data_IF_617010316788
#
_entry.id   IF_617010316788
#
_cell.length_a   1.000
_cell.length_b   1.000
_cell.length_c   1.000
_cell.angle_alpha   90.00
_cell.angle_beta   90.00
_cell.angle_gamma   90.00
#
_symmetry.space_group_name_H-M   'P 1'
#
loop_
_entity.id
_entity.type
_entity.pdbx_description
1 polymer ?
#
# COMPACT_ATOMS: atom_id res chain seq x y z
N UNK A 1 -8.41 -18.27 -27.10
CA UNK A 1 -7.85 -16.97 -27.08
C UNK A 1 -8.43 -16.01 -28.41
N UNK A 2 -9.18 -14.70 -27.73
CA UNK A 2 -9.76 -13.94 -28.64
C UNK A 2 -8.62 -12.74 -27.93
N UNK A 3 -8.15 -12.27 -29.11
CA UNK A 3 -7.37 -10.57 -29.05
C UNK A 3 -8.31 -9.71 -29.21
N UNK A 4 -8.60 -8.63 -28.47
CA UNK A 4 -8.97 -7.01 -29.22
C UNK A 4 -7.92 -5.99 -28.98
N UNK A 5 -7.89 -5.57 -30.07
CA UNK A 5 -7.12 -4.40 -30.49
C UNK A 5 -7.72 -3.38 -29.45
N UNK A 6 -7.54 -1.72 -28.63
CA UNK A 6 -7.95 -0.38 -28.64
C UNK A 6 -6.35 0.26 -28.97
N UNK A 7 -6.50 1.27 -29.94
CA UNK A 7 -5.37 1.83 -30.13
C UNK A 7 -5.56 3.28 -29.67
N UNK A 8 -5.14 3.69 -28.87
CA UNK A 8 -4.80 4.97 -28.68
C UNK A 8 -3.36 5.25 -28.80
N UNK A 9 -3.07 6.08 -30.00
CA UNK A 9 -1.17 6.46 -30.56
C UNK A 9 -0.50 6.13 -29.94
N UNK A 10 0.30 5.58 -30.69
CA UNK A 10 1.18 4.99 -31.54
C UNK A 10 1.89 3.90 -30.19
N UNK A 11 1.42 2.95 -29.22
CA UNK A 11 1.75 1.99 -29.06
C UNK A 11 0.69 0.71 -28.35
N UNK A 12 0.89 -0.07 -29.52
CA UNK A 12 -0.21 -1.16 -29.43
C UNK A 12 0.50 -2.26 -28.13
N UNK A 13 -0.41 -2.27 -26.69
CA UNK A 13 0.10 -3.37 -26.20
C UNK A 13 -0.97 -4.89 -26.37
N UNK A 14 -0.98 -5.69 -26.11
CA UNK A 14 -1.79 -6.97 -26.21
C UNK A 14 -1.66 -7.25 -24.83
N UNK A 15 -3.00 -7.29 -24.24
CA UNK A 15 -3.09 -7.43 -22.62
C UNK A 15 -3.73 -8.67 -22.85
N UNK A 16 -3.40 -9.63 -21.65
CA UNK A 16 -3.48 -10.77 -21.50
C UNK A 16 -5.27 -10.65 -21.01
N UNK A 17 -5.80 -11.82 -20.50
CA UNK A 17 -7.42 -11.92 -20.01
C UNK A 17 -7.28 -11.91 -18.20
N UNK A 18 -6.02 -11.42 -17.84
CA UNK A 18 -5.88 -11.19 -16.13
C UNK A 18 -5.26 -9.69 -16.41
N UNK A 19 -4.83 -8.97 -16.92
CA UNK A 19 -4.91 -7.47 -17.22
C UNK A 19 -6.30 -6.64 -17.26
N UNK A 20 -6.33 -7.32 -18.17
CA UNK A 20 -8.49 -6.59 -18.60
C UNK A 20 -9.22 -6.56 -17.17
N UNK A 21 -8.88 -8.02 -16.22
CA UNK A 21 -9.51 -7.87 -14.75
C UNK A 21 -8.79 -7.10 -14.29
N UNK A 22 -7.79 -6.64 -14.75
CA UNK A 22 -6.30 -5.42 -13.19
C UNK A 22 -7.13 -4.04 -13.67
N UNK A 23 -7.49 -4.11 -14.52
CA UNK A 23 -7.68 -2.50 -15.24
C UNK A 23 -9.42 -2.12 -14.24
N UNK A 24 -10.29 -3.16 -14.29
CA UNK A 24 -11.26 -3.53 -13.44
C UNK A 24 -11.52 -2.69 -12.12
N UNK A 25 -9.80 -3.02 -11.04
CA UNK A 25 -9.74 -2.34 -9.78
C UNK A 25 -8.76 -1.89 -10.02
N UNK A 26 -8.23 -1.31 -10.54
CA UNK A 26 -6.92 -0.08 -10.55
C UNK A 26 -6.49 0.42 -12.10
N UNK A 27 -6.14 1.75 -11.54
CA UNK A 27 -6.17 2.93 -12.41
C UNK A 27 -4.87 2.99 -13.16
N UNK A 28 -4.21 2.54 -14.00
CA UNK A 28 -2.63 2.61 -14.16
C UNK A 28 -2.60 4.25 -14.73
N UNK A 29 -1.74 4.96 -14.39
CA UNK A 29 -1.36 6.19 -14.38
C UNK A 29 0.03 6.47 -14.69
N UNK A 30 0.36 7.02 -15.87
CA UNK A 30 1.58 7.39 -16.65
C UNK A 30 1.88 9.23 -16.78
N UNK A 31 2.51 9.59 -16.60
CA UNK A 31 3.42 11.42 -16.56
C UNK A 31 4.71 11.06 -16.34
N UNK A 32 5.09 11.56 -17.05
CA UNK A 32 6.65 11.96 -17.35
C UNK A 32 7.56 10.88 -17.35
N UNK A 33 6.79 9.65 -17.85
CA UNK A 33 7.77 8.25 -17.69
C UNK A 33 7.47 7.37 -16.32
N UNK A 34 6.97 8.25 -15.67
CA UNK A 34 6.83 7.69 -14.20
C UNK A 34 5.43 7.10 -14.37
N UNK A 35 4.99 5.87 -13.92
CA UNK A 35 4.14 4.74 -13.72
C UNK A 35 3.48 4.20 -12.16
N UNK A 36 2.74 4.85 -12.17
CA UNK A 36 1.57 4.48 -10.92
C UNK A 36 0.67 4.28 -11.08
N UNK A 37 -0.10 3.69 -9.99
CA UNK A 37 -1.48 3.25 -9.62
C UNK A 37 -2.42 3.86 -8.42
N UNK A 38 -3.55 4.58 -9.01
CA UNK A 38 -4.66 5.29 -8.10
C UNK A 38 -5.77 3.82 -7.79
N UNK A 39 -7.02 4.47 -7.22
CA UNK A 39 -7.70 3.48 -6.55
C UNK A 39 -9.00 4.32 -6.96
N UNK A 40 -10.34 3.40 -7.50
CA UNK A 40 -11.31 4.07 -8.02
C UNK A 40 -12.47 4.42 -6.90
N UNK A 41 -11.94 3.90 -5.97
CA UNK A 41 -12.78 4.03 -4.59
C UNK A 41 -12.96 5.72 -4.46
N UNK A 42 -10.74 6.05 -4.32
CA UNK A 42 -10.64 7.39 -3.51
C UNK A 42 -10.62 8.33 -4.97
N UNK A 43 -10.16 7.43 -6.06
CA UNK A 43 -10.66 8.75 -7.23
C UNK A 43 -12.61 9.70 -7.13
N UNK A 44 -13.41 8.25 -7.33
CA UNK A 44 -14.46 8.72 -6.85
C UNK A 44 -14.43 9.86 -5.76
N UNK A 45 -13.85 9.45 -4.48
CA UNK A 45 -14.02 10.26 -3.24
C UNK A 45 -13.35 11.75 -3.36
N UNK A 46 -12.17 11.85 -4.12
CA UNK A 46 -12.04 13.11 -4.70
C UNK A 46 -10.39 13.34 -3.93
N UNK A 47 -10.14 12.02 -3.22
CA UNK A 47 -8.66 11.95 -2.41
C UNK A 47 -7.46 11.91 -3.48
N UNK A 48 -6.79 12.64 -3.36
CA UNK A 48 -5.21 12.55 -3.87
C UNK A 48 -4.78 11.38 -3.05
N UNK A 49 -4.27 10.48 -3.74
CA UNK A 49 -3.42 9.64 -3.16
C UNK A 49 -2.48 9.06 -4.59
N UNK A 50 -1.49 8.03 -4.69
CA UNK A 50 -0.81 7.10 -5.60
C UNK A 50 -0.11 6.05 -5.07
N UNK A 51 -0.22 5.09 -5.51
CA UNK A 51 0.72 3.88 -5.17
C UNK A 51 1.67 3.62 -6.97
N UNK A 52 3.10 3.67 -6.27
CA UNK A 52 4.30 3.20 -7.16
C UNK A 52 4.61 2.06 -8.17
N UNK A 53 4.93 2.18 -9.16
CA UNK A 53 5.43 0.98 -9.60
C UNK A 53 7.14 0.94 -9.38
N UNK A 54 7.49 0.03 -9.93
CA UNK A 54 9.08 0.14 -10.21
C UNK A 54 9.71 0.91 -11.45
N UNK A 55 9.04 1.20 -12.64
CA UNK A 55 9.05 2.34 -13.75
C UNK A 55 9.33 3.63 -13.55
N UNK A 56 9.84 4.33 -14.31
CA UNK A 56 10.13 5.67 -14.42
C UNK A 56 10.95 6.65 -13.94
N UNK A 57 12.08 5.35 -12.82
CA UNK A 57 13.13 5.72 -11.83
C UNK A 57 14.24 6.03 -12.39
N UNK A 58 15.34 6.41 -11.77
CA UNK A 58 16.69 6.05 -12.22
C UNK A 58 17.86 5.49 -11.31
N UNK A 59 17.15 4.22 -10.40
CA UNK A 59 17.99 3.85 -9.33
C UNK A 59 18.32 2.77 -10.33
N UNK A 60 19.60 1.63 -10.30
CA UNK A 60 20.01 0.69 -10.93
C UNK A 60 20.38 -0.59 -9.99
N UNK A 61 20.49 -1.60 -10.48
CA UNK A 61 20.62 -2.80 -10.28
C UNK A 61 19.94 -3.48 -9.41
N UNK A 62 19.34 -4.33 -8.05
CA UNK A 62 18.24 -5.09 -7.64
C UNK A 62 17.66 -3.80 -7.22
N UNK A 63 17.68 -2.31 -7.51
CA UNK A 63 16.76 -1.67 -7.21
C UNK A 63 15.73 -0.81 -7.85
N UNK A 64 16.57 -0.89 -9.27
CA UNK A 64 16.06 -0.32 -10.75
C UNK A 64 14.11 -0.78 -10.92
N UNK A 65 13.59 0.84 -10.58
CA UNK A 65 14.22 1.78 -11.19
C UNK A 65 13.88 3.09 -10.26
N UNK A 66 12.45 2.49 -9.28
CA UNK A 66 11.91 3.28 -8.93
C UNK A 66 12.17 3.46 -7.75
N UNK A 67 13.13 3.04 -6.51
CA UNK A 67 13.19 2.50 -5.61
C UNK A 67 13.04 4.08 -4.44
N UNK A 68 12.16 3.75 -3.57
CA UNK A 68 11.69 5.10 -2.76
C UNK A 68 12.35 4.86 -1.31
N UNK A 69 12.84 4.11 -0.90
CA UNK A 69 13.33 3.62 0.32
C UNK A 69 15.01 3.90 0.57
N UNK A 70 15.37 4.62 1.31
CA UNK A 70 17.01 4.91 1.75
C UNK A 70 17.65 3.68 2.28
N UNK A 71 16.76 2.80 3.01
CA UNK A 71 17.58 1.68 3.53
C UNK A 71 17.15 0.44 3.00
N UNK A 72 17.46 0.53 1.22
CA UNK A 72 17.56 -0.64 0.23
C UNK A 72 19.57 -0.72 0.59
N UNK A 73 19.80 -0.03 0.51
CA UNK A 73 21.62 -0.08 -0.26
C UNK A 73 21.89 0.74 -1.60
N UNK A 74 20.87 1.79 -1.40
CA UNK A 74 20.64 2.50 -3.38
C UNK A 74 21.31 3.36 -2.74
N UNK A 75 21.87 4.31 -4.07
CA UNK A 75 22.39 5.79 -3.68
C UNK A 75 21.61 6.34 -3.23
N UNK A 76 21.42 6.97 -2.41
CA UNK A 76 20.70 8.96 -1.62
C UNK A 76 20.17 8.95 -2.53
N UNK A 77 21.11 9.80 -3.50
CA UNK A 77 21.03 10.49 -4.38
C UNK A 77 19.48 10.50 -5.62
N UNK A 78 20.01 9.12 -5.88
CA UNK A 78 19.20 8.18 -6.72
C UNK A 78 17.58 8.27 -6.17
N UNK A 79 17.65 7.96 -4.77
CA UNK A 79 16.43 7.56 -4.15
C UNK A 79 15.58 8.89 -4.37
N UNK A 80 16.66 10.00 -3.55
CA UNK A 80 15.65 11.19 -3.53
C UNK A 80 15.29 11.94 -5.02
N UNK A 81 15.96 11.69 -5.92
CA UNK A 81 15.45 12.15 -7.19
C UNK A 81 14.20 11.04 -7.63
N UNK A 82 14.30 9.92 -7.37
CA UNK A 82 12.81 9.24 -7.35
C UNK A 82 11.52 9.36 -6.70
N UNK A 83 11.78 10.20 -5.27
CA UNK A 83 10.78 10.96 -4.85
C UNK A 83 10.38 12.68 -5.31
N UNK A 84 11.26 12.83 -6.13
CA UNK A 84 10.64 14.20 -6.84
C UNK A 84 9.62 13.97 -7.92
N UNK A 85 10.28 12.75 -9.21
CA UNK A 85 9.56 12.29 -10.06
C UNK A 85 8.69 11.68 -9.45
N UNK A 86 7.88 10.73 -8.70
CA UNK A 86 7.02 10.79 -7.86
C UNK A 86 6.12 11.38 -7.66
N UNK A 87 6.55 12.49 -6.99
CA UNK A 87 5.88 13.69 -6.38
C UNK A 87 5.14 14.01 -7.31
N UNK A 88 5.91 14.66 -8.31
CA UNK A 88 6.12 15.45 -9.76
C UNK A 88 4.78 14.92 -10.27
N UNK A 89 4.66 13.61 -10.36
CA UNK A 89 3.89 12.67 -10.74
C UNK A 89 2.39 13.09 -10.41
N UNK A 90 2.63 12.39 -9.26
CA UNK A 90 0.96 12.50 -8.43
C UNK A 90 0.43 13.77 -8.36
N UNK A 91 1.55 14.19 -8.09
CA UNK A 91 0.68 16.17 -8.06
C UNK A 91 0.94 16.61 -6.62
N UNK A 92 2.05 16.18 -5.66
CA UNK A 92 2.50 17.06 -4.28
C UNK A 92 3.88 17.16 -3.65
N UNK A 93 4.22 18.27 -3.20
CA UNK A 93 5.45 18.73 -2.67
C UNK A 93 6.29 18.07 -1.51
N UNK A 94 7.02 17.35 -2.77
CA UNK A 94 8.10 16.59 -1.88
C UNK A 94 8.73 16.79 -0.24
N UNK A 95 8.88 18.18 0.10
CA UNK A 95 9.03 19.06 1.52
C UNK A 95 7.44 17.99 2.50
N UNK A 96 6.69 18.10 1.93
CA UNK A 96 4.97 17.74 2.80
C UNK A 96 5.33 16.10 3.23
N UNK A 97 6.12 15.56 2.71
CA UNK A 97 6.13 14.32 2.61
C UNK A 97 6.50 13.67 4.46
N UNK A 98 5.53 12.85 4.78
CA UNK A 98 6.32 12.21 6.13
C UNK A 98 6.20 10.82 6.20
N UNK A 99 7.69 10.05 6.17
CA UNK A 99 7.80 8.67 6.19
C UNK A 99 7.57 8.33 7.82
N UNK A 100 6.78 7.10 7.35
CA UNK A 100 7.02 5.85 8.73
C UNK A 100 8.25 5.57 8.49
N UNK A 101 8.26 4.34 10.22
CA UNK A 101 9.76 4.17 10.30
C UNK A 101 9.72 2.61 10.87
N UNK A 102 8.96 1.96 9.81
CA UNK A 102 8.17 0.33 10.04
C UNK A 102 9.38 -1.02 10.31
N UNK A 103 8.90 -1.43 11.13
CA UNK A 103 8.73 -2.88 11.92
C UNK A 103 8.61 -3.66 11.96
N UNK A 104 7.13 -3.70 11.63
CA UNK A 104 6.08 -5.05 11.40
C UNK A 104 5.26 -4.87 13.01
N UNK A 105 5.18 -3.81 13.14
CA UNK A 105 4.61 -3.58 14.72
C UNK A 105 3.06 -2.81 14.27
N UNK A 106 2.67 -2.25 15.19
CA UNK A 106 1.05 -1.75 15.00
C UNK A 106 0.92 -0.28 15.92
N UNK A 107 2.15 0.39 15.88
CA UNK A 107 2.04 1.53 16.63
C UNK A 107 1.72 2.72 15.15
N UNK A 108 0.65 3.42 15.55
CA UNK A 108 -0.29 4.50 14.57
C UNK A 108 0.48 6.01 15.50
N UNK A 109 0.98 6.74 14.98
CA UNK A 109 1.57 8.01 15.14
C UNK A 109 0.23 8.85 14.47
N UNK A 110 0.09 10.02 14.99
CA UNK A 110 -0.90 11.45 14.37
C UNK A 110 0.45 12.21 13.99
N UNK A 111 0.50 12.84 12.90
CA UNK A 111 1.89 13.68 12.36
C UNK A 111 0.00 14.83 11.74
N UNK A 112 1.46 16.25 12.03
CA UNK A 112 0.98 17.51 11.41
C UNK A 112 1.75 18.21 10.72
N UNK A 113 1.77 19.10 10.22
CA UNK A 113 2.89 20.53 9.59
C UNK A 113 4.21 20.21 9.75
N UNK A 114 4.39 20.04 11.44
CA UNK A 114 5.65 19.98 11.84
C UNK A 114 6.48 18.60 11.75
N UNK A 115 5.51 17.51 11.33
CA UNK A 115 6.69 16.70 10.97
C UNK A 115 6.81 16.64 8.99
N UNK A 116 6.35 17.41 8.27
CA UNK A 116 6.55 17.87 6.65
C UNK A 116 8.12 17.40 6.74
N UNK A 117 8.39 16.47 6.06
CA UNK A 117 9.78 16.88 5.12
C UNK A 117 10.75 14.91 5.79
N UNK A 118 10.19 15.29 7.10
CA UNK A 118 11.04 13.90 7.76
C UNK A 118 10.98 12.47 7.06
N UNK A 119 12.14 12.02 7.03
CA UNK A 119 12.93 10.80 6.55
C UNK A 119 12.76 11.07 5.03
N UNK A 120 12.99 12.52 4.05
CA UNK A 120 12.96 12.52 3.06
C UNK A 120 14.09 13.55 2.48
N UNK A 121 12.96 15.32 3.12
CA UNK A 121 14.37 16.24 2.96
C UNK A 121 15.06 16.65 4.16
N UNK A 122 14.68 16.04 5.73
CA UNK A 122 15.17 16.38 6.71
C UNK A 122 15.04 14.72 7.91
N UNK A 123 16.05 15.04 8.16
CA UNK A 123 16.12 14.16 9.84
C UNK A 123 15.06 13.52 9.62
N UNK A 124 14.44 12.47 10.35
CA UNK A 124 13.75 11.93 11.39
C UNK A 124 13.82 11.30 12.37
N UNK A 125 13.26 11.79 13.72
CA UNK A 125 13.02 10.84 14.50
C UNK A 125 11.66 10.03 15.10
N UNK A 126 10.82 9.85 13.97
CA UNK A 126 10.02 8.72 13.77
C UNK A 126 10.49 7.67 13.99
N UNK A 127 10.55 6.67 14.86
CA UNK A 127 10.91 5.26 15.62
C UNK A 127 9.92 4.38 15.46
N UNK A 128 9.79 3.05 14.82
CA UNK A 128 8.74 2.11 15.42
C UNK A 128 7.41 2.16 15.15
N UNK A 129 7.19 3.25 13.93
CA UNK A 129 5.90 3.72 13.47
C UNK A 129 5.58 2.96 12.12
N UNK A 130 4.02 2.15 11.97
CA UNK A 130 4.05 1.06 11.14
C UNK A 130 2.63 2.01 10.39
N UNK A 131 1.97 3.02 11.42
CA UNK A 131 1.00 3.69 10.60
C UNK A 131 1.09 4.65 10.74
N UNK A 132 0.22 5.84 10.09
CA UNK A 132 0.15 7.53 10.04
C UNK A 132 -0.99 8.03 9.78
N UNK A 133 -1.57 8.57 10.79
CA UNK A 133 -2.53 9.40 10.57
C UNK A 133 -2.64 10.74 10.55
N UNK A 134 -3.49 11.79 9.55
CA UNK A 134 -3.47 13.03 9.99
C UNK A 134 -5.09 13.75 9.26
N UNK A 135 -5.20 14.93 9.88
CA UNK A 135 -6.09 15.70 9.47
C UNK A 135 -5.97 16.55 8.62
N UNK A 136 -4.83 17.13 8.72
CA UNK A 136 -3.53 18.33 8.28
C UNK A 136 -3.21 18.28 6.42
N UNK A 137 -4.06 19.06 5.99
CA UNK A 137 -3.69 19.27 4.44
C UNK A 137 -2.45 19.57 3.91
N UNK A 138 -1.71 19.98 4.73
CA UNK A 138 -0.18 20.08 4.24
C UNK A 138 0.66 19.26 4.20
N UNK A 139 -0.04 17.66 4.88
CA UNK A 139 0.87 16.47 5.26
C UNK A 139 0.85 15.47 4.19
N UNK A 140 1.50 14.73 3.60
CA UNK A 140 1.36 13.91 2.46
C UNK A 140 2.02 12.74 3.91
N UNK A 141 1.34 11.65 3.77
CA UNK A 141 1.77 10.19 4.18
C UNK A 141 2.72 9.34 3.27
N UNK A 142 3.38 8.64 4.01
CA UNK A 142 3.60 7.65 2.82
C UNK A 142 4.56 6.62 3.58
N UNK A 143 4.09 5.35 3.20
CA UNK A 143 4.34 4.35 3.63
C UNK A 143 5.08 2.97 2.84
N UNK A 144 5.83 2.31 2.99
CA UNK A 144 6.68 1.34 2.09
C UNK A 144 6.31 0.25 1.77
N UNK A 145 6.49 -0.70 0.67
CA UNK A 145 6.17 -1.72 0.51
C UNK A 145 6.99 -2.91 -0.83
N UNK A 146 6.88 -4.25 -0.16
CA UNK A 146 7.33 -5.16 -1.12
C UNK A 146 6.96 -6.21 -0.58
N UNK A 147 5.67 -6.94 -0.83
CA UNK A 147 4.41 -7.80 -0.76
C UNK A 147 4.17 -7.89 0.52
N UNK A 148 4.04 -7.19 1.66
CA UNK A 148 3.34 -6.07 2.68
C UNK A 148 2.13 -5.86 2.06
N UNK A 149 1.24 -5.47 2.95
CA UNK A 149 -0.06 -5.29 2.54
C UNK A 149 -0.22 -3.75 2.83
N UNK A 150 -0.73 -2.74 2.05
CA UNK A 150 -0.97 -1.44 1.83
C UNK A 150 -2.37 -1.32 2.72
N UNK A 151 -2.30 -0.71 3.57
CA UNK A 151 -3.53 -0.37 4.32
C UNK A 151 -4.23 1.09 4.14
N UNK A 152 -4.97 2.04 3.50
CA UNK A 152 -5.24 3.37 3.26
C UNK A 152 -6.50 3.39 3.98
N UNK A 153 -6.92 4.70 4.08
CA UNK A 153 -8.00 5.03 5.15
C UNK A 153 -8.43 6.61 4.64
N UNK A 154 -9.54 6.89 4.73
CA UNK A 154 -9.90 8.04 4.13
C UNK A 154 -11.46 8.43 5.12
N UNK A 155 -11.52 9.70 5.62
CA UNK A 155 -12.88 9.85 6.52
C UNK A 155 -13.20 11.46 5.66
N UNK A 156 -14.37 11.31 4.61
CA UNK A 156 -14.54 12.26 4.46
C UNK A 156 -15.34 13.42 5.03
N UNK A 157 -15.73 12.92 6.13
CA UNK A 157 -16.47 13.56 7.01
C UNK A 157 -15.78 14.46 7.73
N UNK A 158 -14.62 13.70 8.26
CA UNK A 158 -13.79 14.47 9.67
C UNK A 158 -12.65 15.40 8.59
N UNK A 159 -12.65 14.91 7.37
CA UNK A 159 -11.38 14.92 6.28
C UNK A 159 -10.00 14.34 7.49
N UNK A 160 -9.82 13.40 7.34
CA UNK A 160 -9.15 12.60 7.93
C UNK A 160 -7.99 11.18 6.92
N UNK A 161 -7.15 11.39 7.40
CA UNK A 161 -6.99 10.19 6.21
C UNK A 161 -5.69 8.98 7.06
N UNK A 162 -5.32 8.34 6.90
CA UNK A 162 -4.68 7.19 7.12
C UNK A 162 -4.05 6.06 6.31
N UNK A 163 -2.37 5.79 6.58
CA UNK A 163 -1.90 5.19 6.00
C UNK A 163 -0.73 3.91 6.80
N UNK A 164 -1.24 2.43 6.72
CA UNK A 164 -0.44 1.89 7.47
C UNK A 164 -0.04 0.59 7.00
N UNK A 165 1.25 0.51 7.24
CA UNK A 165 1.95 -1.35 6.84
C UNK A 165 1.58 -2.29 7.46
N UNK A 166 0.11 -3.38 6.87
CA UNK A 166 0.29 -4.63 7.12
C UNK A 166 1.22 -5.97 6.84
N UNK A 167 1.93 -5.87 7.16
CA UNK A 167 2.65 -7.19 7.07
C UNK A 167 2.38 -8.39 8.00
N UNK A 168 2.39 -9.70 7.84
CA UNK A 168 1.80 -10.83 8.62
C UNK A 168 1.80 -10.08 9.88
N UNK A 169 2.60 -9.81 10.49
CA UNK A 169 2.48 -10.14 12.13
C UNK A 169 1.55 -8.55 12.35
N UNK A 170 1.89 -7.58 11.79
CA UNK A 170 0.66 -6.24 11.44
C UNK A 170 -0.67 -6.63 11.45
N UNK A 171 -0.86 -7.94 10.38
CA UNK A 171 -2.21 -7.99 10.33
C UNK A 171 -3.02 -9.17 11.74
N UNK A 172 -2.23 -10.32 11.83
CA UNK A 172 -2.25 -10.91 12.99
C UNK A 172 -2.41 -10.22 14.49
N UNK A 173 -1.70 -8.79 15.08
CA UNK A 173 -2.09 -7.93 15.67
C UNK A 173 -2.77 -6.60 15.03
N UNK A 174 -4.23 -6.79 13.93
CA UNK A 174 -4.99 -6.37 13.72
C UNK A 174 -4.89 -4.53 13.40
N UNK A 175 -3.25 -4.45 12.69
CA UNK A 175 -2.95 -3.02 12.73
C UNK A 175 -3.99 -1.97 11.67
N UNK A 176 -4.85 -2.60 11.19
CA UNK A 176 -6.17 -2.10 10.18
C UNK A 176 -7.19 -1.74 11.43
N UNK A 177 -7.43 -2.09 12.12
CA UNK A 177 -8.58 -2.09 13.07
C UNK A 177 -7.48 -0.70 14.47
N UNK A 178 -6.41 -1.16 15.05
CA UNK A 178 -5.99 -0.12 15.77
C UNK A 178 -5.74 1.12 14.56
N UNK A 179 -5.47 1.18 13.55
CA UNK A 179 -5.66 2.85 12.93
C UNK A 179 -7.15 3.33 12.45
N UNK A 180 -8.31 2.55 12.42
CA UNK A 180 -9.29 2.96 12.76
C UNK A 180 -10.15 3.46 13.93
N UNK A 181 -9.75 2.89 14.90
CA UNK A 181 -9.80 3.16 16.55
C UNK A 181 -8.69 4.54 16.77
N UNK A 182 -7.21 4.93 15.95
CA UNK A 182 -7.10 5.63 16.06
C UNK A 182 -7.47 7.37 15.68
N UNK A 183 -7.96 6.79 14.51
CA UNK A 183 -8.71 7.74 14.25
C UNK A 183 -10.23 8.21 14.74
N UNK A 184 -10.47 7.57 15.08
CA UNK A 184 -11.93 7.77 16.31
C UNK A 184 -11.29 8.79 16.88
N UNK A 185 -10.04 8.39 17.75
CA UNK A 185 -9.86 9.01 19.15
C UNK A 185 -9.14 10.21 19.04
N UNK A 186 -8.57 10.43 17.65
CA UNK A 186 -7.49 11.57 17.09
C UNK A 186 -9.01 12.69 16.80
N UNK A 187 -9.73 12.11 15.62
CA UNK A 187 -10.22 12.70 14.56
C UNK A 187 -12.18 13.17 15.31
N UNK A 188 -12.63 11.87 15.80
CA UNK A 188 -13.93 11.82 15.91
C UNK A 188 -14.53 11.26 15.00
N UNK A 189 -13.73 10.15 14.08
CA UNK A 189 -14.13 9.40 12.63
C UNK A 189 -15.01 8.56 13.22
N UNK A 190 -16.06 8.25 12.69
CA UNK A 190 -16.67 6.92 12.46
C UNK A 190 -16.69 6.02 11.29
N UNK A 191 -16.30 4.46 11.54
CA UNK A 191 -16.03 4.10 10.95
C UNK A 191 -16.81 3.56 9.75
N UNK A 192 -17.86 3.71 10.12
CA UNK A 192 -19.08 3.71 8.83
C UNK A 192 -19.21 4.80 7.13
N UNK A 193 -18.19 5.86 8.15
CA UNK A 193 -17.98 7.06 6.87
C UNK A 193 -16.51 7.12 6.58
N UNK A 194 -15.71 5.99 6.99
CA UNK A 194 -14.17 5.63 6.44
C UNK A 194 -14.42 4.68 5.16
N UNK A 195 -13.83 5.44 4.28
CA UNK A 195 -13.27 4.07 2.94
C UNK A 195 -11.85 3.64 3.04
N UNK A 196 -11.60 2.47 2.92
CA UNK A 196 -10.65 2.38 3.31
C UNK A 196 -10.19 1.28 2.17
N UNK A 197 -9.22 1.18 1.40
CA UNK A 197 -8.58 0.14 0.61
C UNK A 197 -7.48 -0.39 0.86
N UNK A 198 -7.13 -2.02 0.67
CA UNK A 198 -6.13 -3.03 0.37
C UNK A 198 -5.52 -2.65 -0.81
N UNK A 199 -4.18 -2.09 -0.67
CA UNK A 199 -3.33 -2.16 -1.79
C UNK A 199 -2.32 -3.40 -2.45
N UNK A 200 -1.93 -3.00 -3.49
CA UNK A 200 -1.09 -3.76 -4.42
C UNK A 200 -0.25 -4.76 -3.30
N UNK A 201 -0.33 -6.14 -3.17
CA UNK A 201 0.71 -6.96 -2.13
C UNK A 201 0.35 -8.08 -2.67
N UNK A 202 1.29 -9.15 -1.86
CA UNK A 202 1.23 -10.69 -2.15
C UNK A 202 0.02 -11.33 -2.04
N UNK A 203 -0.65 -12.01 -2.96
CA UNK A 203 -1.57 -12.88 -3.31
C UNK A 203 -1.47 -14.51 -2.78
N UNK A 204 -2.53 -14.56 -2.23
CA UNK A 204 -2.74 -16.01 -1.65
C UNK A 204 -1.65 -16.91 -2.05
N UNK A 205 -1.98 -17.22 -3.98
CA UNK A 205 -1.40 -18.49 -4.33
C UNK A 205 0.53 -17.83 -4.39
N UNK A 206 0.75 -16.84 -4.15
CA UNK A 206 2.23 -16.75 -4.01
C UNK A 206 2.90 -16.67 -2.18
N UNK A 207 1.70 -16.94 -1.27
CA UNK A 207 2.14 -16.48 0.10
C UNK A 207 2.08 -17.68 0.78
N UNK A 208 3.07 -18.78 0.34
CA UNK A 208 2.98 -19.83 1.41
C UNK A 208 3.85 -19.67 2.71
N UNK A 209 3.32 -19.73 3.62
CA UNK A 209 3.72 -19.67 4.93
C UNK A 209 3.84 -20.92 5.87
N UNK A 210 4.88 -20.76 6.71
CA UNK A 210 4.95 -22.00 7.58
C UNK A 210 3.96 -22.15 8.59
N UNK A 211 3.81 -23.42 8.98
CA UNK A 211 2.59 -23.98 10.56
C UNK A 211 2.92 -22.68 11.75
N UNK A 212 3.77 -22.35 12.08
CA UNK A 212 3.60 -21.79 13.37
C UNK A 212 3.21 -19.90 12.74
N UNK A 213 2.87 -19.45 11.77
CA UNK A 213 2.51 -18.08 10.70
C UNK A 213 1.05 -18.80 11.19
N UNK A 214 0.65 -19.94 10.41
CA UNK A 214 -1.05 -20.40 10.11
C UNK A 214 -1.60 -20.52 11.83
N UNK A 215 -0.73 -21.00 12.92
CA UNK A 215 -0.98 -21.15 14.06
C UNK A 215 -1.10 -19.57 14.70
N UNK A 216 -0.57 -18.76 14.68
CA UNK A 216 -0.85 -17.39 15.03
C UNK A 216 -2.21 -16.93 14.38
N UNK A 217 -2.66 -16.73 13.16
CA UNK A 217 -3.86 -16.81 12.54
C UNK A 217 -5.13 -17.30 12.82
N UNK A 218 -4.60 -18.80 13.25
CA UNK A 218 -5.78 -19.37 13.80
C UNK A 218 -5.94 -19.41 15.18
N UNK A 219 -5.23 -18.55 16.00
CA UNK A 219 -5.03 -18.18 17.06
C UNK A 219 -6.27 -16.76 17.88
N UNK A 220 -5.91 -16.29 16.27
CA UNK A 220 -6.56 -14.79 16.36
C UNK A 220 -8.05 -14.30 16.14
N UNK A 221 -8.03 -15.45 14.85
CA UNK A 221 -9.73 -15.37 14.12
C UNK A 221 -10.49 -16.58 14.09
N UNK A 222 -11.67 -16.57 13.95
CA UNK A 222 -12.64 -17.50 15.14
C UNK A 222 -12.54 -18.72 13.82
N UNK A 223 -12.96 -20.02 13.76
CA UNK A 223 -12.56 -21.14 13.56
C UNK A 223 -13.53 -21.01 11.41
N UNK A 224 -14.55 -20.49 11.98
CA UNK A 224 -15.19 -20.34 10.47
C UNK A 224 -14.63 -19.39 9.29
N UNK A 225 -13.85 -18.63 10.25
CA UNK A 225 -12.73 -18.03 8.92
C UNK A 225 -11.58 -18.57 8.53
N UNK A 226 -10.87 -19.50 9.35
CA UNK A 226 -9.86 -20.57 8.90
C UNK A 226 -9.97 -20.96 7.33
N UNK A 227 -11.02 -21.15 6.79
CA UNK A 227 -11.60 -21.42 5.53
C UNK A 227 -11.04 -20.34 4.43
N UNK A 228 -11.45 -19.40 5.20
CA UNK A 228 -11.37 -18.14 4.13
C UNK A 228 -10.21 -17.84 4.00
N UNK A 229 -9.19 -17.59 5.06
CA UNK A 229 -7.31 -16.97 5.04
C UNK A 229 -6.59 -18.50 4.88
N UNK A 230 -6.38 -18.94 5.19
CA UNK A 230 -5.41 -20.51 5.28
C UNK A 230 -6.03 -21.15 4.23
N UNK A 231 -5.08 -22.01 3.70
CA UNK A 231 -5.33 -23.46 2.93
C UNK A 231 -4.03 -24.39 2.90
N UNK A 232 -4.49 -25.47 3.60
CA UNK A 232 -3.08 -25.84 4.16
C UNK A 232 -2.72 -26.82 2.62
N UNK A 233 -1.29 -27.02 2.76
CA UNK A 233 -0.22 -27.92 1.91
C UNK A 233 0.26 -28.52 2.30
N UNK A 234 0.53 -29.89 1.26
CA UNK A 234 1.90 -31.01 2.11
C UNK A 234 2.78 -30.45 2.75
N UNK A 235 3.72 -30.68 3.80
CA UNK A 235 4.49 -30.99 4.38
C UNK A 235 4.23 -29.49 5.77
N UNK A 236 2.99 -29.64 6.16
CA UNK A 236 2.58 -28.62 7.37
C UNK A 236 3.38 -27.38 6.82
N UNK A 237 2.56 -26.69 5.79
CA UNK A 237 2.87 -25.64 4.85
C UNK A 237 1.21 -24.91 4.58
N UNK A 238 1.01 -23.49 4.56
CA UNK A 238 -0.37 -23.38 4.42
C UNK A 238 -0.07 -22.15 3.05
N UNK A 239 -1.10 -21.71 2.45
CA UNK A 239 -1.34 -20.72 1.91
C UNK A 239 -2.09 -19.86 2.44
N UNK A 240 -1.65 -18.22 2.96
CA UNK A 240 -2.51 -17.29 3.58
C UNK A 240 -3.05 -16.14 3.17
N UNK A 241 -3.96 -15.96 2.72
CA UNK A 241 -4.82 -14.84 2.05
C UNK A 241 -4.88 -13.53 3.06
N UNK A 242 -3.73 -12.59 2.94
CA UNK A 242 -3.96 -11.39 3.68
C UNK A 242 -4.47 -10.71 2.98
N UNK A 243 -5.39 -10.59 1.77
CA UNK A 243 -5.87 -9.38 1.23
C UNK A 243 -7.51 -9.87 2.07
N UNK A 244 -7.79 -11.31 2.30
CA UNK A 244 -9.65 -11.65 2.92
C UNK A 244 -8.86 -10.92 4.39
N UNK A 245 -7.78 -11.25 5.10
CA UNK A 245 -7.26 -11.72 6.72
C UNK A 245 -7.85 -9.45 7.05
N UNK A 246 -7.14 -8.80 6.05
CA UNK A 246 -7.38 -7.26 6.07
C UNK A 246 -8.38 -6.77 6.22
N UNK A 247 -9.54 -7.50 5.16
CA UNK A 247 -10.87 -7.67 4.58
C UNK A 247 -11.59 -7.48 6.45
N UNK A 248 -11.66 -8.88 7.13
CA UNK A 248 -12.16 -9.31 7.71
C UNK A 248 -12.01 -8.16 8.90
N UNK A 249 -10.73 -8.06 9.29
CA UNK A 249 -10.42 -6.87 10.36
C UNK A 249 -10.84 -5.52 10.36
N UNK A 250 -11.34 -4.98 9.06
CA UNK A 250 -11.54 -3.63 8.49
C UNK A 250 -13.49 -3.97 8.62
N UNK A 251 -14.19 -4.76 8.20
CA UNK A 251 -15.37 -5.16 8.66
C UNK A 251 -15.61 -5.16 10.02
N UNK A 252 -14.77 -5.88 10.47
CA UNK A 252 -15.26 -5.96 12.45
C UNK A 252 -14.38 -4.82 12.83
N UNK A 253 -13.41 -3.89 12.38
CA UNK A 253 -13.56 -2.62 13.12
C UNK A 253 -15.03 -1.52 12.51
N UNK A 254 -15.71 -1.95 11.79
CA UNK A 254 -17.01 -1.36 12.06
C UNK A 254 -17.08 -0.59 10.62
N UNK A 255 -15.89 -0.45 9.43
CA UNK A 255 -15.76 -0.09 8.19
C UNK A 255 -17.14 -1.05 6.97
N UNK A 256 -17.74 -0.34 6.73
CA UNK A 256 -19.13 -1.13 5.50
C UNK A 256 -18.51 -1.85 4.60
N UNK A 257 -18.61 -3.08 3.99
CA UNK A 257 -18.21 -3.58 3.12
C UNK A 257 -18.02 -3.06 1.88
N UNK A 258 -19.22 -2.38 1.82
CA UNK A 258 -18.98 -1.26 0.26
C UNK A 258 -17.98 -0.80 0.35
N UNK A 259 -17.44 0.13 1.50
CA UNK A 259 -16.69 1.27 1.36
C UNK A 259 -15.10 0.64 1.63
N UNK A 260 -15.00 -0.83 1.56
CA UNK A 260 -13.60 -1.32 1.56
C UNK A 260 -13.52 -2.01 -0.16
N UNK A 261 -11.94 -1.21 -0.65
CA UNK A 261 -11.79 -1.59 -1.60
C UNK A 261 -10.59 -2.40 -1.68
N UNK A 262 -10.32 -3.62 -2.63
CA UNK A 262 -8.76 -4.75 -2.35
C UNK A 262 -8.80 -4.53 -3.81
N UNK A 263 -7.59 -4.26 -4.59
CA UNK A 263 -6.72 -3.91 -5.39
C UNK A 263 -6.68 -5.03 -6.55
N UNK A 264 -6.64 -6.19 -5.83
CA UNK A 264 -5.77 -7.48 -6.65
C UNK A 264 -5.01 -7.43 -7.13
N UNK A 265 -3.91 -6.58 -7.06
CA UNK A 265 -3.00 -6.82 -7.57
C UNK A 265 -1.86 -7.68 -6.77
N UNK A 266 -1.00 -8.57 -7.38
CA UNK A 266 0.14 -9.40 -6.45
C UNK A 266 1.32 -8.55 -7.11
N UNK A 267 1.94 -8.25 -5.83
CA UNK A 267 3.38 -7.95 -6.21
C UNK A 267 4.15 -8.86 -6.64
N UNK A 268 3.85 -10.22 -6.47
CA UNK A 268 4.53 -11.07 -6.35
C UNK A 268 4.67 -11.84 -8.45
N UNK A 269 3.76 -11.78 -8.32
CA UNK A 269 3.05 -12.15 -9.60
C UNK A 269 3.46 -11.29 -11.10
N UNK A 270 3.79 -9.83 -10.45
CA UNK A 270 3.78 -8.66 -11.19
C UNK A 270 5.38 -8.24 -10.74
N UNK A 271 6.09 -8.87 -10.65
CA UNK A 271 7.42 -8.54 -10.00
C UNK A 271 8.15 -8.10 -11.50
N UNK A 272 7.78 -7.96 -12.37
CA UNK A 272 8.47 -7.25 -13.64
C UNK A 272 8.20 -5.78 -13.85
N UNK A 273 7.29 -5.51 -13.06
CA UNK A 273 6.73 -3.82 -13.20
C UNK A 273 6.66 -3.56 -11.36
N UNK A 274 6.60 -4.40 -10.87
CA UNK A 274 6.22 -4.49 -8.68
C UNK A 274 7.19 -4.80 -8.50
N UNK A 275 7.96 -4.01 -7.57
CA UNK A 275 8.65 -4.45 -6.46
C UNK A 275 8.17 -6.17 -5.85
N UNK A 276 8.79 -7.23 -5.39
CA UNK A 276 8.96 -8.41 -4.61
C UNK A 276 9.98 -9.08 -3.40
N UNK A 277 9.46 -8.80 -2.30
CA UNK A 277 10.33 -9.89 -1.90
C UNK A 277 10.43 -11.02 -1.66
N UNK A 278 9.52 -11.84 -2.37
CA UNK A 278 9.11 -13.41 -2.30
C UNK A 278 9.56 -13.45 -3.91
N UNK A 279 9.49 -12.62 -4.76
CA UNK A 279 9.99 -13.09 -6.23
C UNK A 279 11.53 -12.76 -6.35
N UNK A 280 12.13 -12.32 -5.77
CA UNK A 280 13.91 -11.57 -5.94
C UNK A 280 14.42 -12.30 -5.13
N UNK A 281 14.10 -13.06 -3.59
CA UNK A 281 14.72 -13.32 -2.64
C UNK A 281 15.59 -12.47 -1.13
N UNK A 282 14.35 -10.98 -1.62
CA UNK A 282 14.85 -9.82 -0.57
C UNK A 282 15.75 -8.82 -1.54
N UNK A 283 16.64 -9.29 -2.72
CA UNK A 283 17.27 -7.69 -3.89
C UNK A 283 15.88 -7.22 -4.44
N UNK A 284 15.91 -6.10 -3.95
CA UNK A 284 15.25 -5.27 -4.52
C UNK A 284 14.86 -3.98 -3.78
N UNK A 285 14.88 -3.26 -4.43
CA UNK A 285 14.00 -1.80 -4.16
C UNK A 285 12.20 -1.82 -3.11
N UNK A 286 11.88 -0.53 -2.60
CA UNK A 286 10.95 -0.76 -2.13
C UNK A 286 9.52 0.07 -3.33
N UNK A 287 8.23 -0.04 -3.11
CA UNK A 287 6.95 0.35 -3.71
C UNK A 287 7.29 1.60 -2.20
N UNK A 288 6.13 2.62 -3.09
CA UNK A 288 5.46 3.58 -2.13
C UNK A 288 4.06 3.75 -2.55
N UNK A 289 3.42 4.09 -1.06
CA UNK A 289 2.24 4.70 -0.95
C UNK A 289 1.94 5.62 -0.29
N UNK A 290 1.06 6.49 -1.02
CA UNK A 290 0.94 8.55 -0.89
C UNK A 290 -0.29 8.13 -0.90
N UNK A 291 -0.90 9.16 0.35
CA UNK A 291 -2.30 9.74 0.39
C UNK A 291 -2.30 11.05 1.15
N UNK A 292 -3.17 12.50 0.57
CA UNK A 292 -2.72 13.29 0.78
C UNK A 292 -4.15 14.09 1.06
N UNK A 293 -4.31 15.15 1.70
CA UNK A 293 -6.15 15.97 2.37
C UNK A 293 -5.51 17.22 0.95
N UNK A 294 -4.29 17.54 0.17
CA UNK A 294 -3.95 18.71 -0.61
C UNK A 294 -5.28 18.64 -1.82
N UNK A 295 -5.97 19.74 -2.30
CA UNK A 295 -6.60 20.05 -3.22
C UNK A 295 -5.34 20.05 -4.38
N UNK A 296 -6.01 19.58 -5.18
CA UNK A 296 -5.05 19.78 -6.72
C UNK A 296 -4.91 21.25 -7.01
N UNK A 297 -4.13 21.33 -7.51
CA UNK A 297 -3.69 22.75 -8.76
C UNK A 297 -4.62 22.80 -9.70
#
# INVERSE_FOLDING_TARGET
LSMYEISITNFTYKYTRQEENMCEKMIKNEKDGVVYLTFPLFEKAGIKHGFSTKLGGVSVGDCATMNLSFTRGDDEKAVLENHRRFAKAVGYPVKNVVLSNQVHETKILRVDEKDCGKGVVRESDIIGIDGLITNDKKVVLMTFFADCVPLFFYDPVKKAIGASHSGWRGSVKRIGEKTVRRMEEEFGSNPKDILAVIGPSICKDCYEVSEDVAAAFQKEFKEEQWQEILEEKPAHKYQLDLWRVNEIILEEAGIPKEQIEVSGVCTCCHFDWLFSHRATGGRRGNLAGVITLMEGE
#
